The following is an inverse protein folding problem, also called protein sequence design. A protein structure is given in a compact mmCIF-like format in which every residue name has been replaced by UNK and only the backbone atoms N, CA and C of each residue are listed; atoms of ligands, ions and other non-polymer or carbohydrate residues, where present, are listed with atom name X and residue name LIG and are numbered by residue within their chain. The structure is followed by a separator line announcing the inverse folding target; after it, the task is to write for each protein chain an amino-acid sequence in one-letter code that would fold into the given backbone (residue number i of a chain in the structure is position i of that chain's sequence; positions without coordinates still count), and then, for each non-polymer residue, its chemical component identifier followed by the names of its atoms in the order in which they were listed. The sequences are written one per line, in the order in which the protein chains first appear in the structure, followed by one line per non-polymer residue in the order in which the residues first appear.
data_IF_187380997961
#
_entry.id   IF_187380997961
#
_cell.length_a   1.000
_cell.length_b   1.000
_cell.length_c   1.000
_cell.angle_alpha   90.00
_cell.angle_beta   90.00
_cell.angle_gamma   90.00
#
_symmetry.space_group_name_H-M   'P 1'
#
loop_
_entity.id
_entity.type
_entity.pdbx_description
1 polymer ?
#
# COMPACT_ATOMS: atom_id res chain seq x y z
N UNK A 1 3.91 -2.67 -25.54
CA UNK A 1 4.59 -2.16 -23.84
C UNK A 1 5.79 -2.34 -24.14
N UNK A 2 6.57 -1.35 -23.79
CA UNK A 2 7.93 -1.08 -23.84
C UNK A 2 8.73 -1.30 -22.28
N UNK A 3 9.37 -2.47 -21.69
CA UNK A 3 9.89 -2.57 -20.68
C UNK A 3 10.67 -1.31 -20.25
N UNK A 4 10.36 -0.98 -18.81
CA UNK A 4 10.17 0.24 -18.10
C UNK A 4 12.16 0.57 -17.79
N UNK A 5 12.29 1.43 -18.60
CA UNK A 5 13.26 2.26 -18.40
C UNK A 5 14.43 1.95 -16.86
N UNK A 6 15.37 1.46 -17.03
CA UNK A 6 16.16 1.45 -15.51
C UNK A 6 16.14 2.71 -14.80
N UNK A 7 16.25 4.10 -15.60
CA UNK A 7 15.49 4.93 -14.23
C UNK A 7 13.96 4.80 -13.76
N UNK A 8 13.28 4.33 -14.81
CA UNK A 8 11.92 4.35 -14.19
C UNK A 8 11.65 3.46 -13.13
N UNK A 9 12.58 2.39 -13.77
CA UNK A 9 12.65 0.80 -12.83
C UNK A 9 13.53 1.22 -10.91
N UNK A 10 14.80 2.51 -10.97
CA UNK A 10 14.62 2.79 -10.02
C UNK A 10 13.96 3.80 -8.73
N UNK A 11 13.23 4.73 -9.80
CA UNK A 11 11.71 5.61 -9.33
C UNK A 11 10.86 4.74 -8.54
N UNK A 12 10.42 3.48 -9.48
CA UNK A 12 9.68 2.86 -8.96
C UNK A 12 9.86 2.06 -7.73
N UNK A 13 11.68 1.68 -7.58
CA UNK A 13 12.03 0.69 -6.38
C UNK A 13 11.52 1.19 -5.19
N UNK A 14 12.07 3.39 -5.43
CA UNK A 14 12.17 4.21 -4.27
C UNK A 14 10.85 4.28 -3.80
N UNK A 15 9.67 4.58 -4.38
CA UNK A 15 8.37 5.03 -4.47
C UNK A 15 7.98 3.73 -3.71
N UNK A 16 8.08 2.55 -4.26
CA UNK A 16 7.38 1.57 -3.43
C UNK A 16 7.74 1.27 -2.28
N UNK A 17 9.40 1.48 -1.95
CA UNK A 17 9.32 1.51 -0.86
C UNK A 17 8.99 2.60 0.59
N UNK A 18 8.86 3.68 -0.60
CA UNK A 18 8.25 4.64 0.77
C UNK A 18 7.07 4.10 1.01
N UNK A 19 5.89 4.06 -0.01
CA UNK A 19 4.80 3.73 -0.13
C UNK A 19 4.31 2.45 1.06
N UNK A 20 5.05 1.63 1.18
CA UNK A 20 5.55 0.34 2.28
C UNK A 20 5.65 0.64 3.72
N UNK A 21 6.53 1.98 3.98
CA UNK A 21 6.98 2.24 4.70
C UNK A 21 5.30 3.21 5.35
N UNK A 22 4.83 4.33 4.46
CA UNK A 22 3.56 5.21 4.80
C UNK A 22 2.86 3.97 5.36
N UNK A 23 2.68 2.96 4.52
CA UNK A 23 1.12 1.50 5.17
C UNK A 23 1.51 0.80 6.28
N UNK A 24 2.55 1.00 6.59
CA UNK A 24 3.32 0.03 7.83
C UNK A 24 2.99 0.92 9.55
N UNK A 25 3.91 2.03 8.92
CA UNK A 25 3.48 3.14 9.86
C UNK A 25 1.66 3.28 10.31
N UNK A 26 1.02 3.73 9.03
CA UNK A 26 -0.61 3.66 9.60
C UNK A 26 -1.28 2.50 10.33
N UNK A 27 -1.23 1.60 9.57
CA UNK A 27 -1.31 -0.09 10.35
C UNK A 27 -0.73 0.35 11.79
N UNK A 28 0.42 0.65 12.74
CA UNK A 28 1.33 0.94 13.46
C UNK A 28 -0.07 1.63 14.45
N UNK A 29 -0.34 2.84 14.18
CA UNK A 29 -1.21 4.17 14.61
C UNK A 29 -2.40 3.19 14.14
N UNK A 30 -3.02 2.59 13.79
CA UNK A 30 -4.69 2.22 13.74
C UNK A 30 -4.06 0.87 15.06
N UNK A 31 -3.07 -0.07 15.05
CA UNK A 31 -3.01 -0.65 16.17
C UNK A 31 -2.66 -0.70 17.16
N UNK A 32 -2.40 0.61 17.28
CA UNK A 32 -1.96 1.95 18.83
C UNK A 32 -3.22 2.08 19.55
N UNK A 33 -4.13 2.65 18.66
CA UNK A 33 -5.62 3.00 18.80
C UNK A 33 -6.76 1.93 19.14
N UNK A 34 -6.59 1.01 18.48
CA UNK A 34 -7.38 -0.19 19.17
C UNK A 34 -6.93 -0.84 20.57
N UNK A 35 -5.41 -0.96 20.58
CA UNK A 35 -4.61 -1.41 21.89
C UNK A 35 -5.06 -0.67 22.56
N UNK A 36 -5.20 1.09 23.27
CA UNK A 36 -5.78 2.02 23.28
C UNK A 36 -7.41 2.26 23.83
N UNK A 37 -7.85 1.39 23.36
CA UNK A 37 -9.18 1.54 23.71
C UNK A 37 -9.83 0.93 25.00
N UNK A 38 -10.05 1.81 25.95
CA UNK A 38 -10.78 1.31 27.10
C UNK A 38 -12.00 0.93 27.38
N UNK A 39 -12.93 1.13 26.50
CA UNK A 39 -14.10 0.52 26.71
C UNK A 39 -13.90 -0.67 26.13
N UNK A 40 -12.85 -1.77 25.34
CA UNK A 40 -13.19 -3.32 25.48
C UNK A 40 -11.73 -3.51 26.63
N UNK A 41 -12.27 -5.11 26.68
CA UNK A 41 -11.55 -5.76 27.37
C UNK A 41 -10.43 -6.02 26.98
N UNK A 42 -9.15 -6.12 27.26
CA UNK A 42 -7.63 -6.84 27.17
C UNK A 42 -8.03 -7.94 25.91
N UNK A 43 -8.82 -8.83 26.00
CA UNK A 43 -9.07 -9.83 25.11
C UNK A 43 -9.58 -9.81 23.40
N UNK A 44 -10.63 -8.48 23.86
CA UNK A 44 -11.31 -7.53 22.57
C UNK A 44 -10.36 -6.59 22.21
N UNK A 45 -10.01 -6.25 22.55
CA UNK A 45 -8.65 -5.20 21.94
C UNK A 45 -7.31 -6.24 20.89
N UNK A 46 -7.07 -7.38 21.82
CA UNK A 46 -5.73 -8.32 21.12
C UNK A 46 -6.44 -8.83 20.25
N UNK A 47 -8.08 -9.42 20.13
CA UNK A 47 -8.68 -9.74 19.15
C UNK A 47 -8.83 -8.50 17.35
N UNK A 48 -9.17 -7.25 17.75
CA UNK A 48 -9.53 -6.77 16.86
C UNK A 48 -7.97 -5.71 16.20
N UNK A 49 -7.15 -6.16 17.11
CA UNK A 49 -6.03 -5.76 17.04
C UNK A 49 -5.32 -7.21 15.75
N UNK A 50 -4.97 -7.93 15.93
CA UNK A 50 -5.29 -9.24 15.14
C UNK A 50 -5.95 -9.19 14.11
N UNK A 51 -7.18 -9.22 14.13
CA UNK A 51 -7.97 -8.71 12.76
C UNK A 51 -7.52 -7.46 11.71
N UNK A 52 -7.20 -6.67 12.53
CA UNK A 52 -6.69 -5.52 11.48
C UNK A 52 -5.73 -5.34 11.03
N UNK A 53 -4.31 -6.51 11.77
CA UNK A 53 -3.42 -6.69 11.61
C UNK A 53 -3.33 -7.77 10.15
N UNK A 54 -4.01 -9.09 10.17
CA UNK A 54 -4.47 -9.84 9.10
C UNK A 54 -5.37 -9.16 7.75
N UNK A 55 -5.93 -8.61 7.79
CA UNK A 55 -6.45 -7.62 6.57
C UNK A 55 -5.76 -6.70 6.25
N UNK A 56 -4.38 -6.32 6.79
CA UNK A 56 -3.49 -5.21 5.98
C UNK A 56 -2.77 -6.17 5.68
N UNK A 57 -2.39 -7.34 6.35
CA UNK A 57 -1.45 -8.26 5.30
C UNK A 57 -1.63 -8.95 4.20
N UNK A 58 -3.17 -8.86 3.76
CA UNK A 58 -3.40 -9.37 2.76
C UNK A 58 -3.56 -8.18 1.63
N UNK A 59 -4.26 -7.34 1.91
CA UNK A 59 -3.53 -5.90 0.98
C UNK A 59 -2.00 -5.16 0.53
N UNK A 60 -1.65 -5.85 1.62
CA UNK A 60 -0.15 -5.56 1.61
C UNK A 60 0.78 -6.69 0.85
N UNK A 61 0.20 -7.59 0.59
CA UNK A 61 0.25 -8.98 -0.09
C UNK A 61 0.42 -8.21 -1.56
N UNK A 62 -1.22 -7.82 -1.81
CA UNK A 62 -1.59 -7.37 -3.20
C UNK A 62 -0.49 -6.31 -3.94
N UNK A 63 -0.19 -5.57 -3.43
CA UNK A 63 0.07 -4.26 -3.57
C UNK A 63 1.94 -4.38 -3.37
N UNK A 64 2.45 -5.05 -2.88
CA UNK A 64 4.20 -5.26 -2.34
C UNK A 64 4.77 -6.29 -2.83
N UNK A 65 3.44 -7.55 -2.90
CA UNK A 65 5.05 -8.71 -3.20
C UNK A 65 5.03 -9.21 -4.97
N UNK A 66 6.44 -9.35 -4.76
CA UNK A 66 6.92 -10.04 -6.44
C UNK A 66 7.40 -8.59 -6.17
N UNK A 67 8.25 -9.28 -7.84
CA UNK A 67 9.98 -7.84 -8.04
C UNK A 67 9.84 -8.54 -9.46
N UNK A 68 9.09 -7.69 -10.06
CA UNK A 68 9.32 -7.66 -12.13
C UNK A 68 8.70 -6.69 -12.13
N UNK A 69 9.02 -5.92 -13.42
CA UNK A 69 8.73 -5.20 -14.34
C UNK A 69 7.30 -5.28 -14.48
N UNK A 70 6.89 -6.41 -15.00
CA UNK A 70 5.56 -6.72 -15.80
C UNK A 70 4.76 -6.65 -14.23
N UNK A 71 4.77 -6.62 -13.02
CA UNK A 71 3.63 -6.15 -11.78
C UNK A 71 4.13 -4.71 -11.79
N UNK A 72 5.09 -4.00 -12.06
CA UNK A 72 4.92 -2.50 -11.35
C UNK A 72 4.02 -1.65 -11.88
N UNK A 73 3.59 -1.89 -12.84
CA UNK A 73 2.26 -1.07 -13.23
C UNK A 73 0.97 -1.43 -12.48
N UNK A 74 1.46 -2.93 -12.46
CA UNK A 74 -0.20 -3.47 -12.15
C UNK A 74 -0.23 -3.03 -9.93
N UNK A 75 0.97 -3.25 -9.45
CA UNK A 75 1.34 -2.53 -7.88
C UNK A 75 1.36 -0.97 -8.69
N UNK A 76 1.56 0.02 -8.73
CA UNK A 76 1.44 1.28 -9.12
C UNK A 76 0.15 2.03 -9.12
N UNK A 77 -1.13 1.04 -9.29
CA UNK A 77 -2.20 1.24 -9.83
C UNK A 77 -2.80 0.69 -8.42
N UNK A 78 -2.58 -0.20 -7.63
CA UNK A 78 -3.03 -0.73 -6.35
C UNK A 78 -2.65 0.06 -5.34
N UNK A 79 -1.45 0.25 -5.18
CA UNK A 79 -0.85 1.74 -4.24
C UNK A 79 -1.42 2.83 -4.26
N UNK A 80 -2.00 3.42 -5.70
CA UNK A 80 -2.53 4.44 -5.93
C UNK A 80 -4.17 4.06 -5.72
N UNK A 81 -4.60 2.74 -5.71
CA UNK A 81 -5.92 2.60 -5.40
C UNK A 81 -6.49 2.58 -3.51
N UNK A 82 -5.45 2.38 -3.03
CA UNK A 82 -5.34 2.45 -1.59
C UNK A 82 -4.49 3.88 -0.84
N UNK A 83 -4.27 4.69 -1.47
CA UNK A 83 -4.57 6.28 -1.36
C UNK A 83 -2.74 6.11 -0.73
N UNK A 84 -1.64 5.17 -1.64
CA UNK A 84 -0.13 5.46 -1.16
C UNK A 84 0.34 5.92 -1.61
N UNK A 85 0.11 6.57 -2.45
CA UNK A 85 0.95 7.57 -3.79
C UNK A 85 -0.29 8.24 -4.29
N UNK A 86 0.26 9.32 -4.99
CA UNK A 86 -0.35 10.28 -5.65
C UNK A 86 -0.72 10.36 -6.99
N UNK A 87 -1.39 10.84 -8.13
CA UNK A 87 -1.87 11.04 -9.36
C UNK A 87 -0.66 11.50 -10.05
N UNK A 88 0.39 12.68 -9.59
CA UNK A 88 1.66 12.79 -10.17
C UNK A 88 2.71 11.51 -9.85
N UNK A 89 2.53 10.51 -8.72
CA UNK A 89 3.45 9.60 -8.96
C UNK A 89 3.15 8.61 -10.17
N UNK A 90 1.67 8.33 -10.29
CA UNK A 90 1.33 7.96 -11.81
C UNK A 90 1.77 8.71 -12.78
N UNK A 91 1.67 9.81 -12.60
CA UNK A 91 1.55 10.43 -14.03
C UNK A 91 3.41 10.43 -15.18
N UNK A 92 4.33 10.02 -13.56
CA UNK A 92 5.83 9.93 -13.69
C UNK A 92 5.93 8.76 -14.60
N UNK A 93 5.44 7.94 -14.30
CA UNK A 93 5.50 6.73 -14.86
C UNK A 93 4.46 6.33 -16.27
N UNK A 94 3.79 7.93 -16.52
CA UNK A 94 2.66 7.57 -18.19
C UNK A 94 1.46 6.71 -17.96
N UNK A 95 1.20 6.56 -16.74
CA UNK A 95 -0.19 6.02 -16.39
C UNK A 95 -1.51 7.36 -15.94
N UNK A 96 -2.57 7.03 -16.84
CA UNK A 96 -3.13 8.08 -16.00
C UNK A 96 -4.57 7.31 -15.68
N UNK A 97 -4.73 8.20 -13.91
CA UNK A 97 -6.10 7.95 -13.58
C UNK A 97 -6.79 7.20 -14.54
N UNK A 98 -7.26 5.94 -14.19
CA UNK A 98 -8.78 6.10 -14.95
C UNK A 98 -9.66 6.07 -13.58
N UNK A 99 -10.61 7.04 -13.61
CA UNK A 99 -11.72 7.57 -13.18
C UNK A 99 -12.53 6.55 -13.31
N UNK A 100 -12.75 5.69 -12.18
CA UNK A 100 -13.41 4.48 -11.96
C UNK A 100 -14.73 5.19 -11.66
N UNK A 101 -15.36 6.16 -12.36
CA UNK A 101 -16.71 6.43 -12.85
C UNK A 101 -17.56 5.12 -13.46
N UNK A 102 -17.72 4.02 -12.22
CA UNK A 102 -19.04 3.26 -11.95
C UNK A 102 -19.24 3.02 -10.85
#
# INVERSE_FOLDING_TARGET
MEPMSEKDWRAFKALKADALERYCASILAESAALSADMARTAHERYLAVYALIDKRNRSMAKAFDGHSRSKALYQLRVMHTMGLIADEDLQRFGLQCFDLDD
#
